data_IF_684376175404
#
_entry.id   IF_684376175404
#
_cell.length_a   1.000
_cell.length_b   1.000
_cell.length_c   1.000
_cell.angle_alpha   90.00
_cell.angle_beta   90.00
_cell.angle_gamma   90.00
#
_symmetry.space_group_name_H-M   'P 1'
#
loop_
_entity.id
_entity.type
_entity.pdbx_description
1 polymer ?
#
# COMPACT_ATOMS: atom_id res chain seq x y z
N UNK A 1 -42.58 -20.47 18.52
CA UNK A 1 -41.31 -20.34 17.28
C UNK A 1 -40.89 -19.05 16.95
N UNK A 2 -39.90 -18.12 18.16
CA UNK A 2 -38.92 -17.44 18.31
C UNK A 2 -37.79 -17.00 17.34
N UNK A 3 -38.24 -15.86 16.35
CA UNK A 3 -37.11 -15.94 15.15
C UNK A 3 -36.09 -15.40 15.78
N UNK A 4 -34.77 -16.21 15.87
CA UNK A 4 -33.65 -15.50 15.93
C UNK A 4 -33.66 -14.44 15.13
N UNK A 5 -32.62 -13.19 15.76
CA UNK A 5 -32.28 -12.18 14.81
C UNK A 5 -30.95 -12.17 14.86
N UNK A 6 -30.75 -12.66 13.50
CA UNK A 6 -29.17 -12.74 13.29
C UNK A 6 -28.68 -11.03 12.92
N UNK A 7 -27.74 -11.28 14.07
CA UNK A 7 -27.39 -9.55 13.84
C UNK A 7 -26.15 -9.42 12.85
N UNK A 8 -26.07 -8.34 11.82
CA UNK A 8 -25.25 -8.86 10.34
C UNK A 8 -24.03 -8.56 11.20
N UNK A 9 -23.28 -9.73 10.92
CA UNK A 9 -21.71 -10.03 11.13
C UNK A 9 -20.91 -9.17 10.48
N UNK A 10 -20.60 -8.06 11.25
CA UNK A 10 -19.83 -6.87 10.89
C UNK A 10 -18.43 -8.19 10.34
N UNK A 11 -18.32 -7.48 8.73
CA UNK A 11 -17.18 -7.97 8.45
C UNK A 11 -15.87 -7.50 9.51
N UNK A 12 -14.98 -8.66 9.03
CA UNK A 12 -13.54 -8.50 10.04
C UNK A 12 -12.89 -6.62 9.16
N UNK A 13 -12.16 -6.22 10.01
CA UNK A 13 -11.52 -4.72 9.86
C UNK A 13 -10.50 -5.27 8.54
N UNK A 14 -10.13 -4.31 7.43
CA UNK A 14 -8.70 -4.65 7.02
C UNK A 14 -7.79 -4.35 8.04
N UNK A 15 -7.05 -5.90 7.72
CA UNK A 15 -5.71 -5.93 8.32
C UNK A 15 -4.86 -5.68 7.71
N UNK A 16 -3.77 -3.95 7.59
CA UNK A 16 -2.60 -3.89 7.17
C UNK A 16 -1.40 -4.81 8.14
N UNK A 17 -0.82 -5.42 7.45
CA UNK A 17 0.22 -6.32 7.73
C UNK A 17 1.13 -5.28 7.76
N UNK A 18 2.36 -5.19 8.25
CA UNK A 18 3.71 -4.78 8.68
C UNK A 18 4.72 -5.75 8.22
N UNK A 19 4.20 -7.16 7.98
CA UNK A 19 5.36 -8.10 7.05
C UNK A 19 4.39 -8.32 5.83
N UNK A 20 5.30 -8.65 4.59
CA UNK A 20 4.87 -9.08 3.10
C UNK A 20 4.66 -9.95 3.62
N UNK A 21 3.44 -11.14 2.79
CA UNK A 21 3.36 -12.46 2.99
C UNK A 21 4.45 -12.74 2.56
N UNK A 22 4.16 -14.39 2.48
CA UNK A 22 5.55 -15.05 1.83
C UNK A 22 5.72 -15.13 0.53
N UNK A 23 6.74 -15.11 -0.07
CA UNK A 23 6.51 -15.27 -1.40
C UNK A 23 6.67 -16.73 -1.88
N UNK A 24 5.56 -16.16 -2.66
CA UNK A 24 5.42 -18.39 -3.96
C UNK A 24 6.61 -18.67 -3.98
N UNK A 25 6.88 -20.22 -3.71
CA UNK A 25 8.00 -21.10 -3.37
C UNK A 25 8.11 -21.19 -4.99
N UNK A 26 7.33 -21.41 -5.49
CA UNK A 26 7.90 -21.84 -7.50
C UNK A 26 7.10 -20.34 -8.10
N UNK A 27 7.99 -19.51 -9.04
CA UNK A 27 7.73 -18.74 -9.93
C UNK A 27 8.85 -18.68 -10.91
N UNK A 28 7.87 -18.82 -11.87
CA UNK A 28 9.27 -18.96 -13.03
C UNK A 28 8.12 -18.41 -14.62
N UNK A 29 9.20 -17.98 -15.33
CA UNK A 29 8.64 -17.35 -16.74
C UNK A 29 7.94 -16.35 -16.82
N UNK A 30 8.48 -15.21 -15.56
CA UNK A 30 8.24 -14.04 -15.49
C UNK A 30 9.33 -12.79 -15.20
N UNK A 31 10.66 -13.31 -15.69
CA UNK A 31 11.41 -12.57 -15.26
C UNK A 31 11.89 -11.23 -15.78
N UNK A 32 11.53 -10.80 -17.03
CA UNK A 32 11.43 -9.83 -17.56
C UNK A 32 10.51 -9.16 -16.59
N UNK A 33 9.30 -9.55 -16.25
CA UNK A 33 8.51 -8.38 -15.62
C UNK A 33 8.75 -8.61 -14.57
N UNK A 34 9.59 -9.09 -13.86
CA UNK A 34 10.09 -8.94 -12.37
C UNK A 34 10.98 -7.96 -12.63
N UNK A 35 12.20 -7.87 -13.90
CA UNK A 35 13.01 -6.84 -13.96
C UNK A 35 12.71 -5.64 -14.65
N UNK A 36 11.74 -5.23 -15.05
CA UNK A 36 10.96 -3.74 -15.24
C UNK A 36 10.21 -3.45 -13.80
N UNK A 37 9.62 -4.42 -12.96
CA UNK A 37 9.31 -3.96 -11.92
C UNK A 37 10.07 -3.19 -10.95
N UNK A 38 11.14 -4.05 -10.84
CA UNK A 38 12.58 -3.50 -10.32
C UNK A 38 12.95 -2.60 -10.55
N UNK A 39 13.26 -2.79 -12.20
CA UNK A 39 14.03 -1.02 -12.65
C UNK A 39 12.89 0.17 -12.04
N UNK A 40 11.67 -0.15 -11.70
CA UNK A 40 10.99 1.48 -11.63
C UNK A 40 10.64 1.17 -10.40
N UNK A 41 10.58 0.33 -9.39
CA UNK A 41 11.21 0.49 -7.57
C UNK A 41 12.70 1.09 -7.28
N UNK A 42 13.60 0.89 -8.70
CA UNK A 42 14.91 1.21 -8.35
C UNK A 42 15.34 2.56 -7.59
N UNK A 43 15.58 2.92 -6.62
CA UNK A 43 15.73 4.43 -6.01
C UNK A 43 17.23 5.15 -6.37
N UNK A 44 18.06 4.46 -7.66
CA UNK A 44 18.71 5.22 -7.84
C UNK A 44 18.68 5.33 -9.53
N UNK A 45 17.62 5.32 -10.21
CA UNK A 45 16.86 5.43 -11.21
C UNK A 45 16.13 7.04 -11.41
N UNK A 46 15.54 6.97 -10.11
CA UNK A 46 14.79 8.41 -10.54
C UNK A 46 16.19 9.47 -9.78
N UNK A 47 16.24 10.82 -10.76
CA UNK A 47 17.08 11.70 -10.69
C UNK A 47 16.05 12.88 -9.85
N UNK A 48 16.20 12.38 -8.06
CA UNK A 48 15.88 13.58 -7.41
C UNK A 48 14.91 12.90 -6.18
N UNK A 49 14.92 13.20 -4.85
CA UNK A 49 14.45 12.69 -4.03
C UNK A 49 12.88 12.69 -3.49
N UNK A 50 12.27 12.69 -4.64
CA UNK A 50 10.81 13.04 -4.79
C UNK A 50 10.00 11.88 -5.86
N UNK A 51 10.67 10.99 -6.35
CA UNK A 51 9.79 9.82 -7.06
C UNK A 51 8.71 8.84 -6.72
N UNK A 52 7.77 9.21 -6.03
CA UNK A 52 6.92 8.09 -6.16
C UNK A 52 6.71 6.91 -7.25
N UNK A 53 7.41 5.97 -7.51
CA UNK A 53 7.45 4.74 -7.61
C UNK A 53 5.93 3.69 -7.81
N UNK A 54 4.93 4.77 -8.88
CA UNK A 54 3.70 3.45 -8.86
C UNK A 54 3.95 2.22 -10.03
N UNK A 55 3.77 1.26 -9.72
CA UNK A 55 3.42 -0.05 -10.62
C UNK A 55 2.29 -1.03 -10.64
N UNK A 56 1.52 -0.27 -11.52
CA UNK A 56 0.18 -1.38 -11.69
C UNK A 56 0.33 -2.84 -12.28
N UNK A 57 0.38 -3.73 -11.49
CA UNK A 57 0.32 -5.34 -12.43
C UNK A 57 -1.42 -5.17 -12.72
N UNK A 58 -1.82 -4.91 -13.97
CA UNK A 58 -2.83 -6.05 -14.09
C UNK A 58 -3.35 -7.30 -15.24
N UNK A 59 -4.06 -8.50 -15.55
CA UNK A 59 -4.75 -9.19 -16.67
C UNK A 59 -5.56 -9.47 -16.01
N UNK A 60 -5.71 -10.74 -16.49
CA UNK A 60 -6.99 -11.64 -15.86
C UNK A 60 -6.43 -12.28 -14.73
N UNK A 61 -7.97 -12.67 -13.70
CA UNK A 61 -7.79 -13.18 -12.82
C UNK A 61 -7.23 -14.73 -12.47
N UNK A 62 -6.68 -14.90 -11.85
CA UNK A 62 -5.76 -16.56 -11.43
C UNK A 62 -4.50 -16.43 -12.32
N UNK A 63 -3.64 -15.23 -12.92
CA UNK A 63 -2.91 -15.12 -13.47
C UNK A 63 -0.95 -15.41 -12.67
N UNK A 64 -1.41 -15.25 -11.58
CA UNK A 64 -0.15 -14.90 -10.41
C UNK A 64 -0.30 -13.48 -10.36
N UNK A 65 -0.71 -12.53 -10.35
CA UNK A 65 -0.43 -10.98 -10.16
C UNK A 65 0.20 -10.89 -8.66
N UNK A 66 -0.48 -11.26 -7.60
CA UNK A 66 -0.18 -11.46 -6.27
C UNK A 66 1.19 -12.07 -6.34
N UNK A 67 1.39 -12.76 -6.61
CA UNK A 67 2.73 -13.48 -6.79
C UNK A 67 4.46 -12.67 -7.30
N UNK A 68 3.83 -12.29 -8.11
CA UNK A 68 4.67 -11.32 -9.23
C UNK A 68 4.82 -10.10 -8.31
N UNK A 69 3.95 -9.59 -7.82
CA UNK A 69 4.32 -8.43 -6.64
C UNK A 69 5.05 -8.77 -5.28
N UNK A 70 4.01 -9.64 -4.73
CA UNK A 70 5.31 -10.22 -3.57
C UNK A 70 6.81 -10.50 -3.77
N UNK A 71 6.91 -10.99 -5.09
CA UNK A 71 8.51 -12.05 -5.46
C UNK A 71 9.17 -10.38 -5.63
N UNK A 72 8.57 -9.46 -6.20
CA UNK A 72 9.53 -8.13 -6.61
C UNK A 72 9.74 -7.33 -5.07
N UNK A 73 7.88 -7.36 -4.57
CA UNK A 73 8.91 -6.83 -2.89
C UNK A 73 9.68 -7.47 -2.41
N UNK A 74 9.80 -8.37 -2.15
CA UNK A 74 10.75 -9.39 -1.55
C UNK A 74 12.53 -9.24 -2.15
N UNK A 75 12.43 -8.68 -3.24
CA UNK A 75 13.73 -8.96 -4.21
C UNK A 75 14.06 -7.06 -3.56
N UNK A 76 12.92 -6.22 -3.85
CA UNK A 76 13.40 -4.74 -3.14
C UNK A 76 14.08 -4.38 -1.71
N UNK A 77 13.15 -5.51 -0.76
CA UNK A 77 13.76 -5.53 0.37
C UNK A 77 15.17 -5.96 0.76
N UNK A 78 15.31 -7.24 -0.30
CA UNK A 78 16.69 -7.85 -0.18
C UNK A 78 18.03 -7.43 -0.31
N UNK A 79 17.71 -6.18 -1.48
CA UNK A 79 18.48 -5.05 -1.82
C UNK A 79 18.47 -4.13 -1.22
N UNK A 80 17.73 -4.08 -0.01
CA UNK A 80 18.06 -2.65 1.39
C UNK A 80 17.34 -1.23 0.40
N UNK A 81 16.28 -1.27 -0.36
CA UNK A 81 15.71 -0.32 -0.83
C UNK A 81 14.35 0.39 -0.08
N UNK A 82 13.92 -0.67 0.91
CA UNK A 82 12.75 0.52 1.38
C UNK A 82 13.52 -0.24 2.82
N UNK A 83 14.16 0.58 3.49
CA UNK A 83 14.69 0.41 4.88
C UNK A 83 13.57 0.43 6.11
N UNK A 84 12.76 1.24 5.57
CA UNK A 84 11.40 1.63 6.75
C UNK A 84 10.44 0.44 7.00
N UNK A 85 10.60 -0.65 5.70
CA UNK A 85 9.83 -1.72 5.36
C UNK A 85 8.67 -2.26 4.73
N UNK A 86 7.83 -2.49 4.86
CA UNK A 86 6.92 -2.88 3.62
C UNK A 86 5.52 -3.21 4.44
N UNK A 87 4.68 -2.64 3.87
CA UNK A 87 3.08 -2.77 3.83
C UNK A 87 2.19 -3.61 3.18
N UNK A 88 1.49 -4.48 3.68
CA UNK A 88 0.60 -5.23 2.78
C UNK A 88 -0.78 -4.70 2.73
N UNK A 89 -1.65 -4.88 2.07
CA UNK A 89 -3.12 -4.21 2.16
C UNK A 89 -3.78 -5.32 0.99
N UNK A 90 -4.88 -6.27 1.72
CA UNK A 90 -5.71 -7.03 0.96
C UNK A 90 -6.67 -6.06 0.58
N UNK A 91 -7.11 -5.43 -0.54
CA UNK A 91 -8.45 -4.20 -0.99
C UNK A 91 -9.83 -5.16 -1.39
N UNK A 92 -9.82 -6.51 -1.67
CA UNK A 92 -11.07 -7.60 -1.21
C UNK A 92 -11.91 -6.80 -2.05
N UNK A 93 -11.31 -6.29 -3.65
CA UNK A 93 -12.53 -5.58 -4.65
C UNK A 93 -13.24 -6.33 -5.36
N UNK A 94 -12.68 -7.81 -5.28
CA UNK A 94 -13.85 -8.16 -6.40
C UNK A 94 -14.59 -9.34 -5.46
N UNK A 95 -14.40 -9.32 -3.44
CA UNK A 95 -15.61 -9.78 -2.51
C UNK A 95 -16.92 -9.23 -2.56
N UNK A 96 -17.71 -9.83 -1.68
CA UNK A 96 -19.32 -9.02 -1.60
C UNK A 96 -19.06 -7.77 -0.67
N UNK A 97 -17.83 -7.67 0.23
CA UNK A 97 -17.36 -6.29 0.59
C UNK A 97 -16.38 -5.91 0.94
N UNK A 98 -16.30 -4.91 -0.47
CA UNK A 98 -14.68 -4.80 -1.01
C UNK A 98 -14.55 -4.10 0.38
N UNK A 99 -12.68 -3.89 0.90
CA UNK A 99 -12.43 -2.61 1.43
C UNK A 99 -11.99 -1.31 0.59
N UNK A 100 -12.83 -0.31 1.52
CA UNK A 100 -12.63 1.17 0.94
C UNK A 100 -11.33 1.85 1.34
N UNK A 101 -11.02 3.09 0.23
CA UNK A 101 -9.97 3.45 0.76
C UNK A 101 -9.66 3.89 2.18
N UNK A 102 -10.82 4.46 2.77
CA UNK A 102 -11.09 4.54 3.91
C UNK A 102 -10.64 4.07 5.29
N UNK A 103 -11.00 2.74 4.97
CA UNK A 103 -10.80 1.40 5.69
C UNK A 103 -9.71 0.97 5.54
N UNK A 104 -8.59 1.39 4.42
CA UNK A 104 -7.32 0.52 4.01
C UNK A 104 -6.32 1.83 4.85
N UNK A 105 -6.90 3.26 4.82
CA UNK A 105 -5.36 4.33 5.44
C UNK A 105 -5.71 4.10 6.90
N UNK A 106 -6.67 3.68 7.57
CA UNK A 106 -6.93 3.35 8.97
C UNK A 106 -6.06 2.31 9.02
N UNK A 107 -6.20 1.12 7.86
CA UNK A 107 -5.39 -0.04 8.60
C UNK A 107 -3.90 0.82 8.37
N UNK A 108 -3.56 0.67 7.74
CA UNK A 108 -2.16 1.70 6.89
C UNK A 108 -1.28 2.03 8.31
N UNK A 109 -2.50 3.15 8.76
CA UNK A 109 -2.04 3.91 10.07
C UNK A 109 -1.56 3.36 10.88
N UNK A 110 -2.18 2.27 11.75
CA UNK A 110 -2.61 1.32 12.91
C UNK A 110 -0.63 0.71 12.24
N UNK A 111 -0.52 0.08 11.01
CA UNK A 111 0.50 -1.23 10.68
C UNK A 111 1.59 0.14 10.80
N UNK A 112 1.56 1.61 10.80
CA UNK A 112 2.52 1.89 10.86
C UNK A 112 2.89 2.35 12.29
N UNK A 113 1.83 2.03 13.53
CA UNK A 113 2.54 2.05 14.86
C UNK A 113 1.17 3.55 15.14
N UNK A 114 0.34 3.80 14.33
CA UNK A 114 -0.43 5.21 14.99
C UNK A 114 -1.45 4.25 16.16
N UNK A 115 -1.66 4.64 17.10
CA UNK A 115 -2.56 4.23 18.26
C UNK A 115 -3.83 4.47 17.91
N UNK A 116 -4.97 3.63 18.30
CA UNK A 116 -6.15 4.39 17.89
C UNK A 116 -6.90 5.23 18.19
N UNK A 117 -6.12 5.97 19.65
CA UNK A 117 -6.44 7.22 20.00
C UNK A 117 -5.79 8.41 19.83
N UNK A 118 -4.66 7.97 18.96
CA UNK A 118 -4.51 9.35 17.89
C UNK A 118 -4.62 9.04 16.52
N UNK A 119 -5.76 8.53 15.93
CA UNK A 119 -5.92 8.73 14.97
C UNK A 119 -7.27 9.75 15.09
N UNK A 120 -6.49 10.67 13.42
CA UNK A 120 -7.38 11.67 13.55
C UNK A 120 -9.15 11.08 13.17
N UNK A 121 -10.11 12.15 13.62
CA UNK A 121 -11.43 11.21 13.42
C UNK A 121 -11.97 11.72 11.79
N UNK A 122 -11.82 12.34 10.99
CA UNK A 122 -12.06 12.60 9.87
C UNK A 122 -11.38 11.90 8.58
N UNK A 123 -11.73 11.16 7.33
CA UNK A 123 -10.54 11.00 6.40
C UNK A 123 -9.91 11.35 6.22
N UNK A 124 -10.08 12.94 5.75
CA UNK A 124 -9.06 13.58 5.42
C UNK A 124 -8.19 13.71 5.98
N UNK A 125 -7.92 14.00 7.49
CA UNK A 125 -6.92 14.53 8.01
C UNK A 125 -6.14 13.03 8.16
N UNK A 126 -6.59 11.77 8.20
CA UNK A 126 -6.24 10.25 8.18
C UNK A 126 -5.30 10.38 7.34
N UNK A 127 -5.67 10.87 6.10
CA UNK A 127 -4.79 11.14 4.53
C UNK A 127 -4.20 11.70 4.39
N UNK A 128 -3.66 12.84 5.06
CA UNK A 128 -3.02 13.93 5.44
C UNK A 128 -2.06 13.29 6.80
N UNK A 129 -2.32 12.51 7.88
CA UNK A 129 -1.48 12.06 8.57
C UNK A 129 -0.74 10.78 8.16
N UNK A 130 -1.72 9.90 7.06
CA UNK A 130 -0.83 9.05 6.71
C UNK A 130 0.42 9.37 5.38
N UNK A 131 0.43 10.27 4.74
CA UNK A 131 1.33 11.12 3.90
C UNK A 131 2.47 11.67 4.54
N UNK A 132 1.62 12.10 5.63
CA UNK A 132 3.24 13.02 6.89
C UNK A 132 4.02 11.64 7.40
N UNK A 133 3.49 10.56 8.22
CA UNK A 133 3.99 9.60 8.62
C UNK A 133 5.18 8.89 7.42
N UNK A 134 4.52 9.24 6.36
CA UNK A 134 5.50 8.52 4.96
C UNK A 134 6.60 9.03 5.08
N UNK A 135 6.30 10.53 4.31
CA UNK A 135 6.93 11.62 4.42
C UNK A 135 8.76 11.52 5.17
N UNK A 136 8.44 11.80 6.58
CA UNK A 136 8.88 11.79 7.69
C UNK A 136 9.52 10.36 8.20
N UNK A 137 9.52 9.30 7.67
CA UNK A 137 10.45 7.70 7.76
C UNK A 137 11.43 7.58 6.77
N UNK A 138 12.17 6.62 7.40
CA UNK A 138 12.69 5.74 5.91
C UNK A 138 11.80 4.97 5.18
N UNK A 139 12.40 4.73 3.45
CA UNK A 139 11.72 4.28 2.82
C UNK A 139 10.93 3.28 2.47
N UNK A 140 9.17 3.43 2.39
CA UNK A 140 8.40 2.19 3.21
C UNK A 140 8.12 1.64 1.65
N UNK A 141 8.13 0.33 1.15
CA UNK A 141 7.17 0.17 0.01
C UNK A 141 5.85 -0.19 0.52
N UNK A 142 5.12 0.33 0.12
CA UNK A 142 3.37 -0.27 0.16
C UNK A 142 2.93 -1.11 -1.18
N UNK A 143 1.96 -2.59 -1.11
CA UNK A 143 1.45 -3.08 -1.49
C UNK A 143 -0.01 -3.41 -1.36
N UNK A 144 -0.36 -2.86 -2.47
CA UNK A 144 -2.27 -3.05 -2.55
C UNK A 144 -2.34 -3.88 -3.40
N UNK A 145 -3.09 -5.17 -2.80
CA UNK A 145 -2.92 -6.24 -3.59
C UNK A 145 -5.23 -6.35 -3.79
N UNK A 146 -5.84 -6.47 -4.83
CA UNK A 146 -6.96 -7.32 -5.24
C UNK A 146 -8.01 -5.88 -5.27
N UNK A 147 -7.33 -5.07 -5.62
CA UNK A 147 -7.96 -3.76 -5.80
C UNK A 147 -9.18 -4.20 -6.94
N UNK A 148 -10.39 -4.16 -7.70
CA UNK A 148 -11.24 -4.03 -8.49
C UNK A 148 -11.25 -2.36 -9.02
N UNK A 149 -11.46 -1.06 -7.78
CA UNK A 149 -11.74 -0.19 -8.70
C UNK A 149 -10.92 0.81 -8.13
N UNK A 150 -9.99 1.82 -9.13
CA UNK A 150 -9.13 2.35 -9.18
C UNK A 150 -9.72 3.93 -7.54
N UNK A 151 -10.46 4.24 -7.34
CA UNK A 151 -11.20 4.67 -6.43
C UNK A 151 -10.45 3.85 -4.79
N UNK A 152 -10.04 2.88 -4.68
CA UNK A 152 -9.28 1.83 -3.78
C UNK A 152 -7.86 2.32 -3.64
N UNK A 153 -7.48 2.62 -5.11
CA UNK A 153 -5.76 2.93 -5.20
C UNK A 153 -5.31 4.08 -4.52
N UNK A 154 -6.43 5.00 -5.38
CA UNK A 154 -5.92 6.79 -6.13
C UNK A 154 -5.61 7.23 -4.42
N UNK A 155 -6.28 7.25 -3.45
CA UNK A 155 -6.16 7.85 -2.05
C UNK A 155 -5.11 7.55 -1.50
N UNK A 156 -4.80 6.21 -1.57
CA UNK A 156 -3.78 5.79 -0.59
C UNK A 156 -2.43 6.02 -1.29
N UNK A 157 -2.31 6.91 -2.04
CA UNK A 157 -0.72 7.14 -3.10
C UNK A 157 -0.38 8.20 -2.06
N UNK A 158 1.12 8.02 -2.01
CA UNK A 158 1.75 9.02 -1.52
C UNK A 158 2.12 10.37 -2.34
N UNK A 159 1.87 9.97 -3.46
CA UNK A 159 2.28 11.16 -3.96
C UNK A 159 0.89 11.66 -4.94
N UNK A 160 -0.04 12.21 -4.16
CA UNK A 160 -1.29 13.24 -3.94
C UNK A 160 -0.89 14.49 -4.42
N UNK A 161 -0.54 15.45 -5.10
CA UNK A 161 -0.79 16.77 -4.98
C UNK A 161 -2.26 17.37 -4.86
N UNK A 162 -2.37 16.97 -3.40
CA UNK A 162 -3.55 18.14 -2.73
C UNK A 162 -2.48 18.85 -2.24
N UNK A 163 -2.76 20.32 -3.27
CA UNK A 163 -2.56 21.64 -2.34
C UNK A 163 -2.86 21.91 -1.03
N UNK A 164 -2.23 20.76 0.20
CA UNK A 164 -2.50 21.89 1.03
C UNK A 164 -1.28 22.63 1.56
N UNK A 165 -1.62 24.35 1.41
CA UNK A 165 -0.76 25.51 1.46
C UNK A 165 -0.18 25.56 3.22
N UNK A 166 0.49 24.55 3.49
CA UNK A 166 0.90 24.84 5.02
C UNK A 166 2.33 24.95 5.27
N UNK A 167 2.61 26.26 5.31
CA UNK A 167 3.82 26.75 5.64
C UNK A 167 4.56 26.66 6.89
N UNK A 168 5.42 24.85 6.57
CA UNK A 168 5.70 25.02 8.09
C UNK A 168 7.24 24.18 7.75
N UNK A 169 8.30 25.00 7.88
CA UNK A 169 9.73 24.43 7.79
C UNK A 169 10.20 23.25 8.77
N UNK A 170 10.37 22.02 7.98
CA UNK A 170 10.39 20.91 8.04
C UNK A 170 11.79 20.56 7.82
N UNK A 171 12.78 20.99 8.72
CA UNK A 171 14.53 20.22 8.01
C UNK A 171 14.44 18.43 8.23
N UNK A 172 14.02 17.75 7.53
CA UNK A 172 14.01 16.86 6.98
C UNK A 172 13.91 15.87 5.91
N UNK A 173 14.89 15.62 5.16
CA UNK A 173 14.61 14.81 4.01
C UNK A 173 13.93 14.02 3.57
N UNK A 174 12.90 14.54 2.27
CA UNK A 174 11.53 13.36 1.59
C UNK A 174 12.29 12.00 1.83
N UNK A 175 11.38 11.39 2.80
CA UNK A 175 11.49 10.09 2.39
C UNK A 175 10.85 9.50 1.33
N UNK A 176 11.73 8.96 0.57
CA UNK A 176 11.18 7.68 -0.90
C UNK A 176 10.02 6.98 -0.20
N UNK A 177 8.79 7.09 -0.66
CA UNK A 177 8.04 6.44 -0.50
C UNK A 177 7.38 5.66 -1.65
N UNK A 178 7.41 4.31 -2.02
CA UNK A 178 7.25 4.00 -3.40
C UNK A 178 5.86 2.82 -3.26
N UNK A 179 4.95 3.13 -4.21
CA UNK A 179 3.61 2.82 -3.65
C UNK A 179 3.66 1.51 -5.02
N UNK A 180 3.32 0.31 -4.79
CA UNK A 180 3.37 -1.01 -5.86
C UNK A 180 1.49 -1.09 -5.69
N UNK A 181 0.66 -0.84 -6.80
CA UNK A 181 -0.59 -1.83 -6.80
C UNK A 181 -0.69 -2.64 -7.49
N UNK A 182 -1.54 -3.67 -7.40
CA UNK A 182 -1.82 -4.90 -8.05
C UNK A 182 -3.45 -5.03 -8.40
N UNK A 183 -3.34 -4.72 -9.69
CA UNK A 183 -5.28 -4.61 -10.05
C UNK A 183 -5.67 -6.08 -10.45
N UNK A 184 -6.32 -6.22 -10.03
CA UNK A 184 -6.82 -7.95 -10.65
C UNK A 184 -7.38 -8.31 -12.30
#
# INVERSE_FOLDING_TARGET
MTGKSESPRAAPSPTALSALPAAPAVFTGRDDEVAELLGALDPGVGGGSESVAISAVSGLGGVGKTALALRVAHVARARGWFSGGALFVDLRGYDDVPVTADQAVLALLRALGVGDADLPPTADEQYAWYRGELGSREPVLILLDNASDPAQIVPLLPGGRGRASGSGDVSGGPGLASGTAVQG
#
